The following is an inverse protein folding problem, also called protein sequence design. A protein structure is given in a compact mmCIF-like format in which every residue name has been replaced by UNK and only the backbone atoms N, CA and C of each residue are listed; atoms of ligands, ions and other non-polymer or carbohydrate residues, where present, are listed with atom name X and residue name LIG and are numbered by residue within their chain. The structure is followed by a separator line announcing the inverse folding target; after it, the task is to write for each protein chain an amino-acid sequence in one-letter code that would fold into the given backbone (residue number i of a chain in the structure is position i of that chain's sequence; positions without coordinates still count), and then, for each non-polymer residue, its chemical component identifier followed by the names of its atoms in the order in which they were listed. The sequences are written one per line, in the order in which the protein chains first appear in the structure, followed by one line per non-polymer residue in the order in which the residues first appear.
data_IF_993594383208
#
_entry.id   IF_993594383208
#
_cell.length_a   1.000
_cell.length_b   1.000
_cell.length_c   1.000
_cell.angle_alpha   90.00
_cell.angle_beta   90.00
_cell.angle_gamma   90.00
#
_symmetry.space_group_name_H-M   'P 1'
#
loop_
_entity.id
_entity.type
_entity.pdbx_description
1 polymer ?
#
# COMPACT_ATOMS: atom_id res chain seq x y z
N UNK A 1 10.21 -17.19 -11.13
CA UNK A 1 10.88 -16.01 -9.86
C UNK A 1 10.27 -14.81 -9.79
N UNK A 2 10.30 -14.50 -8.75
CA UNK A 2 9.34 -12.83 -9.15
C UNK A 2 10.61 -12.13 -9.48
N UNK A 3 9.50 -11.17 -10.57
CA UNK A 3 10.58 -10.14 -10.86
C UNK A 3 11.30 -9.38 -9.73
N UNK A 4 12.75 -9.65 -9.22
CA UNK A 4 13.52 -9.31 -8.26
C UNK A 4 13.43 -7.78 -7.95
N UNK A 5 13.26 -7.08 -8.60
CA UNK A 5 13.20 -5.18 -8.79
C UNK A 5 11.84 -4.59 -8.57
N UNK A 6 10.70 -5.85 -8.92
CA UNK A 6 9.52 -5.46 -7.91
C UNK A 6 9.36 -5.85 -6.66
N UNK A 7 10.06 -6.65 -6.07
CA UNK A 7 10.11 -7.10 -4.78
C UNK A 7 10.72 -6.85 -3.98
N UNK A 8 12.44 -6.09 -4.57
CA UNK A 8 12.95 -4.77 -3.78
C UNK A 8 12.30 -3.33 -3.46
N UNK A 9 11.53 -2.63 -4.44
CA UNK A 9 10.69 -1.55 -4.70
C UNK A 9 9.32 -2.35 -3.65
N UNK A 10 9.05 -3.09 -3.43
CA UNK A 10 8.05 -3.21 -2.17
C UNK A 10 8.42 -3.43 -1.36
N UNK A 11 9.91 -4.02 -0.87
CA UNK A 11 10.29 -4.21 0.44
C UNK A 11 10.97 -2.84 1.13
N UNK A 12 11.48 -1.68 0.13
CA UNK A 12 11.60 -0.33 0.28
C UNK A 12 10.44 0.36 0.72
N UNK A 13 9.29 0.35 0.81
CA UNK A 13 8.00 0.64 0.77
C UNK A 13 7.12 -0.55 2.26
N UNK A 14 8.00 -1.49 2.70
CA UNK A 14 7.68 -1.64 3.66
C UNK A 14 7.97 -0.32 4.89
N UNK A 15 7.24 -0.81 6.28
CA UNK A 15 6.69 0.08 7.60
C UNK A 15 8.19 -0.02 8.30
N UNK A 16 8.94 1.00 8.19
CA UNK A 16 10.50 1.27 9.04
C UNK A 16 10.48 2.07 10.57
N UNK A 17 9.94 0.55 11.26
CA UNK A 17 9.63 0.46 12.63
C UNK A 17 11.22 0.23 13.17
N UNK A 18 11.49 0.63 14.58
CA UNK A 18 12.46 0.58 15.53
C UNK A 18 12.71 -1.06 16.00
N UNK A 19 13.18 -1.02 16.12
CA UNK A 19 13.66 -2.83 17.14
C UNK A 19 12.55 -2.65 18.23
N UNK A 20 12.64 -1.42 19.07
CA UNK A 20 11.44 -1.44 20.23
C UNK A 20 9.96 -0.61 19.92
N UNK A 21 10.08 -0.81 18.60
CA UNK A 21 8.50 -0.27 17.99
C UNK A 21 8.35 -1.78 17.38
N UNK A 22 8.95 -2.71 17.02
CA UNK A 22 8.74 -4.00 16.40
C UNK A 22 8.04 -4.92 18.06
N UNK A 23 9.03 -4.67 18.88
CA UNK A 23 8.99 -5.47 19.99
C UNK A 23 7.06 -4.94 20.86
N UNK A 24 7.18 -3.75 20.73
CA UNK A 24 5.89 -3.04 21.34
C UNK A 24 4.90 -3.89 20.36
N UNK A 25 4.84 -3.70 19.10
CA UNK A 25 4.08 -4.27 18.43
C UNK A 25 3.75 -6.06 18.45
N UNK A 26 4.61 -6.73 18.71
CA UNK A 26 4.63 -8.61 18.97
C UNK A 26 4.08 -8.08 20.33
N UNK A 27 4.35 -7.38 21.36
CA UNK A 27 3.55 -7.76 22.60
C UNK A 27 2.26 -7.21 22.73
N UNK A 28 1.50 -6.36 22.03
CA UNK A 28 0.61 -5.27 21.76
C UNK A 28 -0.48 -6.84 21.12
N UNK A 29 0.08 -7.81 20.12
CA UNK A 29 -0.45 -8.75 19.74
C UNK A 29 -0.32 -10.03 20.72
N UNK A 30 0.92 -10.39 21.40
CA UNK A 30 0.39 -11.21 22.88
C UNK A 30 -0.38 -11.00 23.86
N UNK A 31 -0.39 -9.65 23.74
CA UNK A 31 -1.47 -8.75 25.52
C UNK A 31 -2.94 -9.40 24.83
N UNK A 32 -3.18 -8.92 22.71
CA UNK A 32 -4.71 -9.51 22.84
C UNK A 32 -5.09 -10.82 22.72
N UNK A 33 -4.43 -11.78 22.42
CA UNK A 33 -4.08 -13.05 22.30
C UNK A 33 -4.60 -13.43 23.59
N UNK A 34 -3.42 -13.06 25.38
CA UNK A 34 -3.89 -13.61 26.31
C UNK A 34 -5.24 -13.40 26.96
N UNK A 35 -5.63 -11.79 26.73
CA UNK A 35 -6.91 -11.30 27.22
C UNK A 35 -7.89 -11.40 26.55
N UNK A 36 -7.77 -12.20 25.00
CA UNK A 36 -9.38 -12.45 24.54
C UNK A 36 -9.78 -13.21 24.53
N UNK A 37 -11.13 -13.23 24.65
CA UNK A 37 -11.95 -15.08 24.89
C UNK A 37 -13.52 -14.58 23.52
N UNK A 38 -13.57 -15.36 22.96
CA UNK A 38 -14.34 -15.43 21.76
C UNK A 38 -14.34 -15.90 20.91
N UNK A 39 -14.46 -16.22 19.23
CA UNK A 39 -14.05 -16.48 17.90
C UNK A 39 -12.63 -16.07 17.52
N UNK A 40 -11.41 -17.32 17.66
CA UNK A 40 -10.48 -17.40 17.21
C UNK A 40 -10.15 -17.13 15.39
N UNK A 41 -11.43 -16.71 14.99
CA UNK A 41 -11.38 -15.87 13.54
C UNK A 41 -11.23 -14.88 13.43
N UNK A 42 -12.21 -13.96 14.28
CA UNK A 42 -12.32 -12.74 14.61
C UNK A 42 -10.99 -12.29 15.17
N UNK A 43 -10.21 -12.97 16.27
CA UNK A 43 -8.72 -12.42 16.50
C UNK A 43 -8.12 -12.63 15.65
N UNK A 44 -7.79 -13.78 14.89
CA UNK A 44 -6.76 -13.76 13.78
C UNK A 44 -6.68 -12.62 13.26
N UNK A 45 -8.42 -12.05 12.55
CA UNK A 45 -8.45 -11.03 11.61
C UNK A 45 -8.29 -9.48 12.23
N UNK A 46 -8.50 -9.50 13.56
CA UNK A 46 -7.76 -8.32 14.59
C UNK A 46 -6.73 -8.19 14.40
N UNK A 47 -5.86 -9.48 14.52
CA UNK A 47 -4.09 -9.22 14.48
C UNK A 47 -3.43 -9.27 13.22
N UNK A 48 -4.40 -9.56 12.46
CA UNK A 48 -3.91 -9.00 10.87
C UNK A 48 -4.03 -7.64 10.24
N UNK A 49 -5.49 -7.02 11.18
CA UNK A 49 -5.64 -5.66 11.00
C UNK A 49 -4.17 -4.63 11.57
N UNK A 50 -4.00 -4.94 12.71
CA UNK A 50 -2.60 -4.93 13.31
C UNK A 50 -1.33 -4.89 12.87
N UNK A 51 -1.06 -5.70 12.18
CA UNK A 51 -0.15 -5.91 11.22
C UNK A 51 -0.02 -4.70 9.91
N UNK A 52 -0.93 -4.97 9.14
CA UNK A 52 -1.54 -4.63 7.86
C UNK A 52 -1.61 -2.65 8.14
N UNK A 53 -1.92 -2.47 9.72
CA UNK A 53 -1.83 -1.04 10.00
C UNK A 53 -0.39 -0.28 9.89
N UNK A 54 0.91 -1.11 10.80
CA UNK A 54 2.22 -0.49 10.38
C UNK A 54 2.04 0.13 9.00
N UNK A 55 2.06 -1.36 7.93
CA UNK A 55 2.37 -1.04 6.80
C UNK A 55 1.58 0.49 5.94
N UNK A 56 0.13 0.14 6.14
CA UNK A 56 -0.71 1.03 5.02
C UNK A 56 -1.60 2.33 5.89
N UNK A 57 -1.75 2.13 7.45
CA UNK A 57 -2.02 3.25 7.95
C UNK A 57 -3.42 3.80 7.76
N UNK A 58 -4.22 3.98 8.70
CA UNK A 58 -5.91 3.60 9.42
C UNK A 58 -6.45 4.59 8.05
N UNK A 59 -6.32 5.48 7.11
CA UNK A 59 -7.04 5.05 6.06
C UNK A 59 -7.12 4.54 5.19
N UNK A 60 -6.44 3.18 4.81
CA UNK A 60 -6.61 2.01 3.95
C UNK A 60 -7.31 1.22 5.01
N UNK A 61 -6.98 1.34 6.14
CA UNK A 61 -7.91 0.19 7.10
C UNK A 61 -9.55 0.53 6.93
N UNK A 62 -9.64 1.70 6.83
CA UNK A 62 -11.16 2.36 6.58
C UNK A 62 -12.34 2.11 5.31
N UNK A 63 -11.40 1.37 4.21
CA UNK A 63 -11.58 1.04 3.00
C UNK A 63 -11.86 -0.10 2.71
N UNK A 64 -10.85 -1.03 3.19
CA UNK A 64 -11.19 -2.58 3.42
C UNK A 64 -11.76 -2.76 4.12
N UNK A 65 -12.26 -2.57 5.76
CA UNK A 65 -13.00 -3.24 6.13
C UNK A 65 -13.89 -2.12 6.66
N UNK A 66 -15.68 -2.55 6.95
CA UNK A 66 -15.89 -1.65 7.68
C UNK A 66 -16.24 -1.11 8.90
N UNK A 67 -17.11 0.07 9.01
CA UNK A 67 -17.05 0.84 10.67
C UNK A 67 -17.39 -0.15 11.71
N UNK A 68 -18.64 -1.10 11.46
CA UNK A 68 -18.09 -2.12 12.78
C UNK A 68 -17.07 -3.18 13.06
N UNK A 69 -17.00 -3.26 11.32
CA UNK A 69 -15.38 -4.81 11.57
C UNK A 69 -14.47 -3.64 12.63
N UNK A 70 -14.11 -2.61 12.12
CA UNK A 70 -13.05 -1.41 12.79
C UNK A 70 -13.50 -1.53 14.22
N UNK A 71 -14.35 -1.39 14.74
CA UNK A 71 -14.86 -1.21 15.82
C UNK A 71 -14.43 -2.25 16.44
N UNK A 72 -14.70 -3.40 16.15
CA UNK A 72 -14.44 -5.14 16.73
C UNK A 72 -13.49 -5.09 17.13
N UNK A 73 -12.49 -5.00 15.85
CA UNK A 73 -11.73 -5.14 15.90
C UNK A 73 -10.01 -4.46 17.22
N UNK A 74 -10.48 -2.98 17.36
CA UNK A 74 -10.07 -2.02 17.88
C UNK A 74 -10.32 -2.34 19.53
N UNK A 75 -11.40 -2.76 19.61
CA UNK A 75 -11.95 -3.45 21.11
C UNK A 75 -11.43 -5.09 21.51
N UNK A 76 -10.86 -5.95 20.15
CA UNK A 76 -10.01 -6.66 20.37
C UNK A 76 -8.25 -6.31 20.86
N UNK A 77 -7.90 -5.63 20.05
CA UNK A 77 -6.89 -4.77 20.30
C UNK A 77 -6.46 -3.49 21.29
N UNK A 78 -7.75 -2.85 21.84
CA UNK A 78 -7.47 -2.29 22.64
C UNK A 78 -6.55 -1.16 21.94
N UNK A 79 -7.20 -0.48 21.14
CA UNK A 79 -6.70 0.81 20.66
C UNK A 79 -7.42 1.53 19.60
N UNK A 80 -7.11 2.89 19.50
CA UNK A 80 -8.03 3.72 18.20
C UNK A 80 -7.43 3.68 17.01
N UNK A 81 -7.43 3.19 16.20
CA UNK A 81 -6.47 3.10 14.54
C UNK A 81 -6.28 4.44 14.70
N UNK A 82 -6.49 5.64 14.64
CA UNK A 82 -6.89 6.89 14.34
C UNK A 82 -5.67 7.45 14.74
N UNK A 83 -5.24 6.92 16.23
CA UNK A 83 -4.40 7.66 16.89
C UNK A 83 -3.14 6.69 17.67
N UNK A 84 -3.88 5.65 17.12
CA UNK A 84 -2.26 4.32 17.06
C UNK A 84 -1.91 4.22 15.45
N UNK A 85 -2.30 4.42 14.54
CA UNK A 85 -1.58 4.33 13.18
C UNK A 85 -1.37 5.83 12.67
N UNK A 86 -0.48 5.61 11.53
CA UNK A 86 -0.10 7.36 10.69
C UNK A 86 -1.96 7.05 9.66
N UNK A 87 -1.58 8.27 9.01
CA UNK A 87 -2.92 8.63 8.28
C UNK A 87 -3.04 7.26 6.98
N UNK A 88 -1.44 7.71 6.96
CA UNK A 88 -0.86 6.83 4.84
C UNK A 88 0.50 6.18 6.07
N UNK A 89 0.54 4.75 5.76
CA UNK A 89 1.56 4.00 6.24
C UNK A 89 2.56 4.22 4.71
N UNK A 90 3.76 3.50 4.71
CA UNK A 90 4.74 4.03 3.77
C UNK A 90 4.55 2.94 1.76
N UNK A 91 3.46 1.53 2.90
CA UNK A 91 2.80 1.30 1.42
C UNK A 91 1.66 1.66 1.32
N UNK A 92 1.19 2.54 1.42
CA UNK A 92 -0.11 2.75 1.43
C UNK A 92 -0.51 3.65 -0.19
N UNK A 93 0.87 4.22 -0.93
CA UNK A 93 0.49 4.07 -2.23
C UNK A 93 0.36 2.65 -3.25
N UNK A 94 0.40 1.96 -2.35
CA UNK A 94 0.17 0.54 -3.34
C UNK A 94 -1.92 0.32 -3.25
N UNK A 95 -2.24 1.15 -1.90
CA UNK A 95 -3.69 0.95 -2.07
C UNK A 95 -4.27 1.60 -3.30
N UNK A 96 -5.11 0.84 -3.94
CA UNK A 96 -5.97 1.72 -5.30
C UNK A 96 -7.17 1.75 -4.91
N UNK A 97 -7.84 1.34 -4.10
CA UNK A 97 -8.84 2.57 -3.24
C UNK A 97 -8.30 3.40 -2.34
N UNK A 98 -6.94 3.75 -2.12
CA UNK A 98 -6.48 5.04 -1.61
C UNK A 98 -6.68 5.81 -2.80
N UNK A 99 -5.63 5.07 -3.73
CA UNK A 99 -5.71 6.66 -4.71
C UNK A 99 -6.84 7.05 -5.29
N UNK A 100 -7.68 6.19 -5.80
CA UNK A 100 -8.94 6.31 -6.59
C UNK A 100 -9.92 7.10 -5.54
N UNK A 101 -9.41 6.97 -4.57
CA UNK A 101 -10.25 7.86 -3.35
C UNK A 101 -9.47 9.76 -2.98
N UNK A 102 -8.24 9.61 -3.35
CA UNK A 102 -7.51 10.66 -3.80
C UNK A 102 -8.14 11.62 -4.92
N UNK A 103 -7.99 11.15 -6.21
CA UNK A 103 -8.37 11.00 -7.45
C UNK A 103 -9.74 12.06 -7.46
N UNK A 104 -10.83 11.21 -6.18
CA UNK A 104 -11.87 11.75 -6.59
C UNK A 104 -12.39 12.84 -5.36
N UNK A 105 -11.18 13.44 -4.69
CA UNK A 105 -11.06 14.03 -3.58
C UNK A 105 -12.45 13.81 -2.85
N UNK A 106 -12.89 12.94 -2.42
CA UNK A 106 -13.94 12.76 -1.46
C UNK A 106 -13.99 11.36 -0.65
N UNK A 107 -12.91 11.09 0.07
CA UNK A 107 -12.23 10.14 0.85
C UNK A 107 -13.50 9.20 1.94
N UNK A 108 -14.41 10.69 2.63
CA UNK A 108 -15.34 9.71 3.54
C UNK A 108 -16.46 9.41 2.73
N UNK A 109 -16.71 9.90 2.13
CA UNK A 109 -18.02 9.21 0.81
C UNK A 109 -17.44 7.70 0.07
N UNK A 110 -16.28 7.30 0.38
CA UNK A 110 -15.70 6.10 -0.30
C UNK A 110 -16.26 5.28 0.22
N UNK A 111 -15.37 5.74 2.15
CA UNK A 111 -15.10 4.88 3.44
C UNK A 111 -16.77 4.88 3.67
N UNK A 112 -17.78 5.95 3.47
CA UNK A 112 -19.02 4.70 4.26
C UNK A 112 -19.67 4.43 3.08
N UNK A 113 -19.24 4.22 1.92
CA UNK A 113 -19.38 3.71 0.35
C UNK A 113 -20.92 4.28 -0.30
N UNK A 114 -21.21 5.39 -0.18
CA UNK A 114 -21.69 6.45 -1.14
C UNK A 114 -21.29 6.70 -2.12
N UNK A 115 -20.33 6.46 -2.68
CA UNK A 115 -19.32 6.53 -3.94
C UNK A 115 -18.75 4.87 -4.36
N UNK A 116 -19.33 3.75 -4.80
CA UNK A 116 -18.53 2.79 -5.07
C UNK A 116 -17.43 3.12 -6.06
N UNK A 117 -16.33 1.96 -5.37
CA UNK A 117 -15.38 2.07 -5.44
C UNK A 117 -14.60 0.42 -5.86
N UNK A 118 -14.68 0.06 -7.68
CA UNK A 118 -14.69 -0.67 -7.74
C UNK A 118 -12.65 -1.49 -7.77
N UNK A 119 -12.42 -2.65 -7.20
CA UNK A 119 -10.86 -3.09 -6.75
C UNK A 119 -10.71 -2.03 -5.04
N UNK A 120 -11.15 -1.77 -4.34
CA UNK A 120 -11.13 -1.05 -3.13
C UNK A 120 -9.85 -1.57 -2.20
N UNK A 121 -10.20 -2.76 -2.18
CA UNK A 121 -9.31 -4.22 -1.37
C UNK A 121 -8.10 -4.67 -2.39
N UNK A 122 -7.84 -4.21 -3.51
CA UNK A 122 -6.62 -4.50 -4.34
C UNK A 122 -5.43 -3.63 -3.87
N UNK A 123 -4.26 -3.76 -4.01
CA UNK A 123 -3.31 -4.01 -4.06
C UNK A 123 -2.05 -3.73 -5.20
N UNK A 124 -1.80 -3.15 -5.51
CA UNK A 124 -0.54 -3.09 -6.82
C UNK A 124 0.92 -2.66 -6.38
N UNK A 125 1.67 -3.37 -7.35
CA UNK A 125 3.04 -2.92 -7.38
C UNK A 125 3.44 -1.73 -7.73
N UNK A 126 4.42 -1.08 -6.91
CA UNK A 126 4.48 0.09 -6.93
C UNK A 126 5.60 0.44 -8.14
N UNK A 127 4.99 1.52 -9.38
CA UNK A 127 5.60 1.43 -10.51
C UNK A 127 6.89 2.04 -10.61
N UNK A 128 8.03 1.08 -11.14
CA UNK A 128 9.13 1.17 -11.33
C UNK A 128 9.01 2.67 -12.00
N UNK A 129 9.75 3.76 -11.19
CA UNK A 129 10.12 4.73 -11.75
C UNK A 129 11.32 4.53 -13.42
N UNK A 130 10.32 4.67 -14.44
CA UNK A 130 10.93 4.63 -15.58
C UNK A 130 11.91 5.58 -16.24
N UNK A 131 12.93 5.54 -15.79
CA UNK A 131 14.20 6.06 -16.61
C UNK A 131 14.39 5.25 -18.06
N UNK A 132 13.06 5.17 -19.33
CA UNK A 132 14.35 4.87 -20.10
C UNK A 132 14.64 6.11 -20.97
N UNK A 133 15.49 6.77 -20.55
CA UNK A 133 16.02 6.97 -22.21
C UNK A 133 17.00 6.46 -22.74
N UNK A 134 16.45 6.62 -23.68
CA UNK A 134 17.18 5.74 -24.85
C UNK A 134 17.86 5.37 -25.31
N UNK A 135 17.82 4.38 -26.26
CA UNK A 135 18.37 3.91 -27.34
C UNK A 135 18.32 2.80 -28.26
N UNK A 136 18.12 2.93 -29.83
CA UNK A 136 17.96 1.78 -30.57
C UNK A 136 16.98 1.26 -31.26
N UNK A 137 16.55 2.05 -32.19
CA UNK A 137 16.04 1.30 -33.55
C UNK A 137 16.04 2.48 -34.42
N UNK A 138 16.92 1.41 -35.94
CA UNK A 138 17.43 1.85 -36.74
C UNK A 138 17.29 2.42 -38.19
N UNK A 139 18.40 3.34 -38.65
CA UNK A 139 18.13 3.97 -40.08
C UNK A 139 16.95 4.19 -40.82
N UNK A 140 16.32 4.95 -41.45
CA UNK A 140 16.95 5.03 -42.87
C UNK A 140 16.55 6.28 -43.34
N UNK A 141 17.28 6.81 -44.39
CA UNK A 141 17.48 8.02 -44.76
C UNK A 141 17.45 9.80 -45.12
N UNK A 142 18.49 10.19 -45.06
CA UNK A 142 18.51 11.24 -46.22
C UNK A 142 19.64 11.71 -47.11
N UNK A 143 19.97 11.58 -47.49
CA UNK A 143 20.91 12.49 -48.58
C UNK A 143 22.10 13.51 -48.20
N UNK A 144 23.39 12.82 -48.46
CA UNK A 144 24.35 13.37 -48.61
C UNK A 144 24.98 13.59 -49.67
N UNK A 145 24.92 14.57 -50.56
CA UNK A 145 25.65 14.63 -51.77
C UNK A 145 26.87 15.22 -51.63
N UNK A 146 28.00 13.96 -51.97
CA UNK A 146 29.52 14.13 -52.16
C UNK A 146 29.79 14.52 -53.43
N UNK A 147 30.76 14.60 -54.39
CA UNK A 147 31.72 15.79 -54.26
C UNK A 147 31.91 16.45 -55.91
N UNK A 148 32.71 17.06 -55.82
CA UNK A 148 33.09 17.43 -57.59
C UNK A 148 34.18 16.44 -57.98
N UNK A 149 34.73 16.11 -59.10
CA UNK A 149 35.68 16.56 -60.11
C UNK A 149 35.81 16.35 -61.41
N UNK A 150 36.40 17.70 -62.26
CA UNK A 150 36.98 17.14 -63.66
C UNK A 150 36.28 16.82 -64.79
N UNK A 151 36.89 18.36 -65.52
CA UNK A 151 37.33 18.35 -67.16
C UNK A 151 37.52 19.71 -67.27
#
# INVERSE_FOLDING_TARGET
MPDTDRLQTNLAALAQLSDEEKVAAFDKAGYAVANFSGSLEELEKALGMLIIGYHFGWKVLLLVHSKRTIKKYEKILDIEIKEFFPAEGRSAKRSMGLDLAKQIGNFWQVVSGDIKVDNRRTIEDLEQGGSNGNEGDGAAASKNKNDATKK
#
